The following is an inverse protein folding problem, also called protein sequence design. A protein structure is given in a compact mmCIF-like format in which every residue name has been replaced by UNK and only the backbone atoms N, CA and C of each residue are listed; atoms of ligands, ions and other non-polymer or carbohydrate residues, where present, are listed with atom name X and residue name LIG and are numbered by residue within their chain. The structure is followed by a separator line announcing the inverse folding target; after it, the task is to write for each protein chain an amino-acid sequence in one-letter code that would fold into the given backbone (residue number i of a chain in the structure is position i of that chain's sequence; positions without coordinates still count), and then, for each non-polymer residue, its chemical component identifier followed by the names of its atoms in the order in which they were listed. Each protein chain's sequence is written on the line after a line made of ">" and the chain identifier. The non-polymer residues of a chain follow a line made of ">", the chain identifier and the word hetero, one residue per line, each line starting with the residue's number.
data_IF_593565848141
#
_entry.id   IF_593565848141
#
_cell.length_a   1.000
_cell.length_b   1.000
_cell.length_c   1.000
_cell.angle_alpha   90.00
_cell.angle_beta   90.00
_cell.angle_gamma   90.00
#
_symmetry.space_group_name_H-M   'P 1'
#
loop_
_entity.id
_entity.type
_entity.pdbx_description
1 polymer ?
#
# COMPACT_ATOMS: atom_id res chain seq x y z
N UNK A 1 28.72 -7.72 -13.58
CA UNK A 1 28.02 -6.93 -13.09
C UNK A 1 27.02 -7.11 -11.79
N UNK A 2 26.69 -6.90 -11.21
CA UNK A 2 25.64 -6.77 -9.88
C UNK A 2 24.16 -6.60 -10.22
N UNK A 3 23.82 -7.58 -10.02
CA UNK A 3 22.47 -7.03 -10.40
C UNK A 3 21.57 -6.42 -8.62
N UNK A 4 20.91 -5.13 -9.19
CA UNK A 4 19.84 -4.43 -8.03
C UNK A 4 18.97 -5.37 -7.40
N UNK A 5 19.36 -5.40 -6.33
CA UNK A 5 18.68 -6.00 -5.06
C UNK A 5 17.45 -4.72 -4.39
N UNK A 6 15.97 -5.23 -4.10
CA UNK A 6 15.54 -4.84 -3.42
C UNK A 6 14.82 -5.73 -2.15
N UNK A 7 13.94 -5.16 -1.39
CA UNK A 7 13.71 -5.22 -0.48
C UNK A 7 12.25 -4.83 -0.59
N UNK A 8 11.45 -5.34 0.18
CA UNK A 8 9.79 -5.08 0.05
C UNK A 8 9.65 -5.61 1.55
N UNK A 9 8.35 -4.34 1.57
CA UNK A 9 7.92 -3.87 3.01
C UNK A 9 6.06 -4.12 2.46
N UNK A 10 5.28 -4.23 3.51
CA UNK A 10 3.92 -3.74 3.08
C UNK A 10 3.30 -3.09 4.44
N UNK A 11 2.41 -2.54 4.11
CA UNK A 11 1.49 -1.54 5.23
C UNK A 11 -0.17 -1.98 4.79
N UNK A 12 -0.84 -2.17 6.06
CA UNK A 12 -1.91 -2.54 6.09
C UNK A 12 -2.50 -1.13 6.17
N UNK A 13 -3.54 -1.55 5.48
CA UNK A 13 -4.41 0.26 5.55
C UNK A 13 -5.75 0.03 5.76
N UNK A 14 -6.41 -0.19 6.89
CA UNK A 14 -7.71 0.03 6.98
C UNK A 14 -8.56 0.81 6.38
N UNK A 15 -9.32 0.47 6.24
CA UNK A 15 -10.67 1.40 5.45
C UNK A 15 -11.47 1.97 6.62
N UNK A 16 -11.38 3.16 6.60
CA UNK A 16 -12.05 3.70 7.57
C UNK A 16 -13.70 3.91 7.66
N UNK A 17 -14.12 4.54 6.26
CA UNK A 17 -15.82 4.22 6.03
C UNK A 17 -16.14 3.11 5.44
N UNK A 18 -16.91 2.20 6.00
CA UNK A 18 -17.29 1.28 5.84
C UNK A 18 -18.45 1.19 5.20
N UNK A 19 -18.91 2.55 5.05
CA UNK A 19 -20.44 2.61 4.19
C UNK A 19 -20.25 2.80 3.03
N UNK A 20 -18.91 3.96 2.82
CA UNK A 20 -18.38 4.42 0.93
C UNK A 20 -17.94 3.54 0.15
N UNK A 21 -17.64 2.36 0.60
CA UNK A 21 -16.48 1.85 -0.08
C UNK A 21 -15.45 2.41 0.07
N UNK A 22 -14.85 2.97 -1.26
CA UNK A 22 -12.98 3.54 -1.61
C UNK A 22 -13.27 4.57 -0.89
N UNK A 23 -12.56 5.37 0.03
CA UNK A 23 -12.15 6.91 0.03
C UNK A 23 -12.34 7.63 -1.31
N UNK A 24 -13.47 8.50 -1.08
CA UNK A 24 -12.85 9.65 -2.13
C UNK A 24 -11.74 9.90 -2.65
N UNK A 25 -10.60 10.26 -2.21
CA UNK A 25 -9.31 11.10 -1.90
C UNK A 25 -8.79 9.20 -3.18
N UNK A 26 -8.97 8.55 -2.99
CA UNK A 26 -8.53 6.95 -3.61
C UNK A 26 -7.71 6.40 -2.56
N UNK A 27 -6.66 6.84 -3.09
CA UNK A 27 -5.37 5.99 -2.11
C UNK A 27 -4.61 6.97 -1.56
N UNK A 28 -4.62 6.56 0.36
CA UNK A 28 -3.92 6.81 1.03
C UNK A 28 -2.48 7.51 0.41
N UNK A 29 -2.75 8.97 -0.07
CA UNK A 29 -1.24 9.77 -0.41
C UNK A 29 -0.51 9.88 0.86
N UNK A 30 -0.85 10.40 2.00
CA UNK A 30 -0.03 10.84 3.07
C UNK A 30 0.50 9.61 3.52
N UNK A 31 0.25 8.43 3.46
CA UNK A 31 1.06 7.38 4.27
C UNK A 31 2.30 6.92 2.57
N UNK A 32 1.35 6.85 1.20
CA UNK A 32 2.68 6.40 0.41
C UNK A 32 3.75 7.65 0.23
N UNK A 33 3.38 9.23 0.96
CA UNK A 33 4.43 10.11 0.63
C UNK A 33 5.47 10.19 1.64
N UNK A 34 5.09 9.69 2.89
CA UNK A 34 5.57 9.42 3.93
C UNK A 34 6.70 7.87 3.94
N UNK A 35 6.33 6.72 3.08
CA UNK A 35 7.00 6.21 3.18
C UNK A 35 8.20 6.29 1.77
N UNK A 36 8.12 7.27 0.55
CA UNK A 36 8.52 7.76 0.04
C UNK A 36 9.77 8.32 -0.06
N UNK A 37 9.31 9.14 1.41
CA UNK A 37 10.50 10.07 1.83
C UNK A 37 11.17 8.92 2.61
N UNK A 38 11.26 8.14 3.19
CA UNK A 38 12.12 6.96 3.23
C UNK A 38 13.11 6.09 2.24
N UNK A 39 12.51 6.25 1.33
CA UNK A 39 13.36 5.61 0.24
C UNK A 39 12.13 4.76 -0.67
N UNK A 40 11.28 4.19 0.23
CA UNK A 40 9.97 3.17 -0.55
C UNK A 40 9.04 3.86 -1.65
N UNK A 41 9.35 2.93 -2.85
CA UNK A 41 8.42 2.83 -3.89
C UNK A 41 7.49 2.07 -3.75
N UNK A 42 6.17 2.45 -3.77
CA UNK A 42 4.47 1.86 -4.14
C UNK A 42 4.81 1.05 -5.14
N UNK A 43 4.88 -0.12 -4.70
CA UNK A 43 4.55 -1.42 -6.01
C UNK A 43 3.31 -1.08 -6.34
N UNK A 44 2.08 -1.68 -5.76
CA UNK A 44 0.38 -2.24 -6.08
C UNK A 44 0.04 -2.13 -4.23
N UNK A 45 -1.10 -1.65 -4.31
CA UNK A 45 -1.93 -1.54 -3.34
C UNK A 45 -3.55 -2.77 -3.72
N UNK A 46 -3.37 -3.58 -2.77
CA UNK A 46 -4.02 -4.70 -2.60
C UNK A 46 -5.02 -4.52 -2.20
N UNK A 47 -6.24 -4.40 -2.38
CA UNK A 47 -7.73 -4.94 -1.72
C UNK A 47 -7.68 -5.79 -1.04
N UNK A 48 -8.10 -5.39 0.56
CA UNK A 48 -8.69 -6.86 1.34
C UNK A 48 -9.84 -7.00 1.34
N UNK A 49 -10.66 -7.92 0.95
CA UNK A 49 -11.69 -7.89 1.02
C UNK A 49 -12.01 -9.49 1.68
N UNK A 50 -13.92 -8.85 2.23
CA UNK A 50 -14.12 -10.65 2.81
C UNK A 50 -15.14 -11.28 1.91
N UNK A 51 -15.47 -12.57 2.30
CA UNK A 51 -15.96 -13.76 1.09
C UNK A 51 -17.47 -12.95 0.53
N UNK A 52 -17.78 -12.16 1.19
CA UNK A 52 -18.85 -11.06 0.89
C UNK A 52 -19.11 -10.37 -0.08
N UNK A 53 -17.59 -9.61 -0.51
CA UNK A 53 -17.01 -8.94 -1.22
C UNK A 53 -16.99 -7.15 -0.24
N UNK A 54 -17.15 -7.12 0.88
CA UNK A 54 -17.09 -6.33 1.79
C UNK A 54 -15.28 -5.81 1.46
N UNK A 55 -15.39 -4.42 1.11
CA UNK A 55 -13.27 -4.11 1.54
C UNK A 55 -13.41 -3.97 3.13
N UNK A 56 -12.62 -4.14 3.43
CA UNK A 56 -12.10 -4.49 5.39
C UNK A 56 -10.67 -2.91 4.96
N UNK A 57 -9.91 -3.04 4.23
CA UNK A 57 -8.42 -2.14 3.88
C UNK A 57 -8.19 -2.30 2.52
N UNK A 58 -6.73 -2.11 2.90
CA UNK A 58 -5.76 -2.51 1.28
C UNK A 58 -4.29 -3.18 1.96
N UNK A 59 -3.55 -3.31 1.28
CA UNK A 59 -2.01 -3.93 1.53
C UNK A 59 -1.17 -2.90 0.43
N UNK A 60 -0.86 -2.19 1.25
CA UNK A 60 0.08 -1.07 -0.02
C UNK A 60 1.68 -1.90 0.16
N UNK A 61 2.39 -1.80 -1.09
CA UNK A 61 3.25 -2.98 -1.00
C UNK A 61 4.47 -2.09 -1.60
N UNK A 62 5.55 -1.87 -0.84
CA UNK A 62 6.23 -1.22 -1.39
C UNK A 62 7.68 -1.31 -1.48
N UNK A 63 8.50 -1.33 -2.31
CA UNK A 63 9.83 -1.88 -2.50
C UNK A 63 10.64 -0.71 -2.21
N UNK A 64 12.42 -1.36 -1.67
CA UNK A 64 13.19 -0.05 -2.23
C UNK A 64 14.72 -0.54 -2.08
N UNK A 65 15.46 0.18 -3.17
CA UNK A 65 16.81 -0.57 -3.63
C UNK A 65 17.57 -0.97 -2.29
N UNK A 66 18.22 -1.96 -2.19
CA UNK A 66 18.98 -2.63 -0.85
C UNK A 66 20.41 -2.47 -1.20
N UNK A 67 21.00 -2.04 -0.75
CA UNK A 67 22.84 -2.13 -1.07
C UNK A 67 23.26 -3.07 -1.02
#
# INVERSE_FOLDING_TARGET
>A
MTSKKWEYGQVYVPHPDMFGGLPKSGLDLARINRAGQEGWELVEAVPFTTGQGEIKGAFYIFKRAQD
#
